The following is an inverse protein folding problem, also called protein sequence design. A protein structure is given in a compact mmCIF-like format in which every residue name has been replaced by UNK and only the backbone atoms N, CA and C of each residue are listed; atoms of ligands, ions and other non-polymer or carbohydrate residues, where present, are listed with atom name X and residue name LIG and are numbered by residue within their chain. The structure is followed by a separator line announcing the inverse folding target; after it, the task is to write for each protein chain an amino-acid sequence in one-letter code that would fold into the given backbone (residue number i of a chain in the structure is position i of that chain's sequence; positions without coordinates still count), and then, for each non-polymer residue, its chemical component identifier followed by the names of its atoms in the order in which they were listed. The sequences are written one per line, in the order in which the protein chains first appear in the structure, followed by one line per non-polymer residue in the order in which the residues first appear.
data_IF_612041848269
#
_entry.id   IF_612041848269
#
_cell.length_a   1.000
_cell.length_b   1.000
_cell.length_c   1.000
_cell.angle_alpha   90.00
_cell.angle_beta   90.00
_cell.angle_gamma   90.00
#
_symmetry.space_group_name_H-M   'P 1'
#
loop_
_entity.id
_entity.type
_entity.pdbx_description
1 polymer ?
#
# COMPACT_ATOMS: atom_id res chain seq x y z
N UNK A 1 -35.11 -14.04 9.31
CA UNK A 1 -35.77 -12.95 8.50
C UNK A 1 -35.00 -11.93 8.67
N UNK A 2 -34.60 -12.00 7.19
CA UNK A 2 -32.94 -11.23 6.72
C UNK A 2 -34.11 -9.94 6.26
N UNK A 3 -34.17 -8.81 6.79
CA UNK A 3 -35.28 -7.08 6.55
C UNK A 3 -34.00 -7.10 5.21
N UNK A 4 -34.06 -7.16 3.69
CA UNK A 4 -33.50 -6.64 2.86
C UNK A 4 -34.05 -4.69 2.56
N UNK A 5 -32.79 -3.74 4.03
CA UNK A 5 -32.70 -2.76 3.79
C UNK A 5 -32.81 -2.06 2.06
N UNK A 6 -34.32 -1.69 1.57
CA UNK A 6 -34.23 -1.04 0.52
C UNK A 6 -34.15 0.58 0.69
N UNK A 7 -32.73 0.82 0.86
CA UNK A 7 -32.50 2.53 0.47
C UNK A 7 -31.30 3.12 -0.65
N UNK A 8 -31.51 3.26 -1.31
CA UNK A 8 -30.98 3.78 -2.79
C UNK A 8 -29.54 5.02 -2.47
N UNK A 9 -30.51 5.69 -1.19
CA UNK A 9 -29.12 7.21 -1.26
C UNK A 9 -27.78 6.71 0.00
N UNK A 10 -27.75 5.47 0.31
CA UNK A 10 -26.78 5.18 0.95
C UNK A 10 -25.65 4.49 0.10
N UNK A 11 -25.45 4.60 -0.87
CA UNK A 11 -24.80 3.89 -2.05
C UNK A 11 -23.66 4.58 -2.33
N UNK A 12 -24.23 5.86 -2.80
CA UNK A 12 -23.00 6.96 -3.46
C UNK A 12 -22.17 7.22 -1.95
N UNK A 13 -22.31 7.11 -1.07
CA UNK A 13 -21.81 7.76 0.52
C UNK A 13 -20.63 6.46 0.26
N UNK A 14 -20.60 5.00 0.39
CA UNK A 14 -19.87 4.05 0.26
C UNK A 14 -19.13 4.52 -0.58
N UNK A 15 -18.90 4.68 -1.79
CA UNK A 15 -18.18 4.71 -2.83
C UNK A 15 -17.11 6.12 -2.94
N UNK A 16 -17.72 7.11 -2.45
CA UNK A 16 -17.10 8.62 -2.04
C UNK A 16 -15.95 8.39 -1.03
N UNK A 17 -16.54 7.14 0.25
CA UNK A 17 -15.86 6.42 1.53
C UNK A 17 -14.40 6.03 1.35
N UNK A 18 -14.86 4.69 0.06
CA UNK A 18 -13.93 3.73 -0.54
C UNK A 18 -12.62 4.30 -1.10
N UNK A 19 -13.74 5.34 -1.77
CA UNK A 19 -12.38 6.18 -2.93
C UNK A 19 -11.49 6.71 -1.97
N UNK A 20 -11.98 7.81 -1.44
CA UNK A 20 -11.70 8.76 -0.44
C UNK A 20 -10.41 8.00 0.58
N UNK A 21 -10.86 6.99 1.41
CA UNK A 21 -9.54 6.35 2.21
C UNK A 21 -8.97 5.60 1.77
N UNK A 22 -9.03 4.94 0.18
CA UNK A 22 -7.65 4.06 -0.28
C UNK A 22 -7.01 5.44 -0.81
N UNK A 23 -7.41 6.42 -1.77
CA UNK A 23 -6.76 7.45 -2.53
C UNK A 23 -6.25 8.18 -2.01
N UNK A 24 -6.51 8.58 -0.35
CA UNK A 24 -5.60 9.51 0.33
C UNK A 24 -4.26 8.66 0.70
N UNK A 25 -4.50 7.59 1.11
CA UNK A 25 -3.59 6.42 1.81
C UNK A 25 -2.59 5.79 0.57
N UNK A 26 -2.96 6.09 -0.22
CA UNK A 26 -1.99 5.69 -1.46
C UNK A 26 -1.18 7.07 -2.16
N UNK A 27 -1.80 7.97 -2.49
CA UNK A 27 -1.29 9.37 -2.65
C UNK A 27 -0.52 9.94 -1.86
N UNK A 28 -0.77 10.27 -0.60
CA UNK A 28 -0.19 10.37 0.33
C UNK A 28 1.42 9.52 0.19
N UNK A 29 1.89 8.04 0.52
CA UNK A 29 2.87 7.26 -0.07
C UNK A 29 3.48 7.94 -1.58
N UNK A 30 3.19 8.19 -2.34
CA UNK A 30 3.79 8.54 -3.23
C UNK A 30 4.21 10.09 -3.61
N UNK A 31 3.40 10.79 -2.85
CA UNK A 31 3.73 12.18 -3.35
C UNK A 31 5.07 12.74 -2.14
N UNK A 32 5.48 12.47 -0.99
CA UNK A 32 6.25 12.76 0.13
C UNK A 32 7.81 12.20 -0.70
N UNK A 33 7.96 11.38 -1.67
CA UNK A 33 9.02 11.38 -1.34
C UNK A 33 9.76 12.65 -2.44
N UNK A 34 9.06 13.31 -3.02
CA UNK A 34 9.27 14.49 -3.62
C UNK A 34 9.80 15.13 -2.86
N UNK A 35 9.36 15.47 -1.68
CA UNK A 35 9.59 16.36 -0.79
C UNK A 35 11.07 16.13 0.41
N UNK A 36 11.00 14.81 -0.01
CA UNK A 36 12.20 14.89 1.30
C UNK A 36 13.66 15.52 1.40
N UNK A 37 13.78 16.44 -0.32
CA UNK A 37 15.04 17.21 -0.07
C UNK A 37 14.39 18.69 0.45
N UNK A 38 13.51 19.05 0.18
CA UNK A 38 12.88 19.92 0.43
C UNK A 38 12.88 19.84 2.30
N UNK A 39 12.39 18.91 3.22
CA UNK A 39 12.00 18.77 4.48
C UNK A 39 13.93 18.46 4.94
N UNK A 40 14.54 17.83 4.43
CA UNK A 40 16.43 17.93 4.62
C UNK A 40 16.80 19.42 4.92
N UNK A 41 16.56 20.24 3.89
CA UNK A 41 16.86 21.96 3.45
C UNK A 41 15.89 22.47 4.75
N UNK A 42 14.68 22.48 4.79
CA UNK A 42 14.11 23.40 5.89
C UNK A 42 14.57 23.08 7.41
N UNK A 43 14.18 21.66 7.48
CA UNK A 43 14.30 21.18 9.21
C UNK A 43 16.47 21.19 9.42
N UNK A 44 17.38 21.25 8.18
CA UNK A 44 18.40 21.07 8.75
C UNK A 44 19.00 19.91 9.50
N UNK A 45 18.76 18.73 8.56
CA UNK A 45 18.85 17.42 9.08
C UNK A 45 19.42 16.19 7.64
N UNK A 46 19.96 15.16 7.62
CA UNK A 46 20.08 14.57 7.28
C UNK A 46 19.02 13.67 6.58
N UNK A 47 18.76 13.12 4.95
CA UNK A 47 18.38 13.16 4.21
C UNK A 47 18.01 11.32 5.17
N UNK A 48 18.37 11.01 5.65
CA UNK A 48 18.12 9.50 6.19
C UNK A 48 17.72 9.56 7.01
N UNK A 49 17.81 10.64 8.15
CA UNK A 49 17.08 11.09 9.46
C UNK A 49 15.45 11.40 8.98
N UNK A 50 15.50 12.04 7.84
CA UNK A 50 13.74 13.02 7.46
C UNK A 50 13.36 11.71 6.74
N UNK A 51 14.18 10.72 6.36
CA UNK A 51 13.52 9.39 5.33
C UNK A 51 13.26 8.48 6.55
N UNK A 52 13.11 8.80 7.56
CA UNK A 52 12.40 7.97 9.01
C UNK A 52 11.05 8.10 8.87
N UNK A 53 10.93 9.22 8.22
CA UNK A 53 9.19 9.59 8.29
C UNK A 53 8.46 9.01 6.94
N UNK A 54 8.74 8.04 5.89
CA UNK A 54 8.26 7.37 5.32
C UNK A 54 8.45 5.64 5.56
N UNK A 55 8.93 5.60 6.11
CA UNK A 55 9.94 4.30 6.83
C UNK A 55 8.60 4.12 7.91
N UNK A 56 8.66 4.99 8.98
CA UNK A 56 7.74 5.22 10.35
C UNK A 56 6.57 4.61 9.78
N UNK A 57 5.70 5.72 8.90
CA UNK A 57 4.72 5.42 8.30
C UNK A 57 4.55 4.16 8.01
N UNK A 58 4.99 3.62 7.00
CA UNK A 58 4.81 2.27 6.26
C UNK A 58 4.80 1.05 7.00
N UNK A 59 5.85 1.26 8.00
CA UNK A 59 6.08 0.49 9.52
C UNK A 59 4.78 -0.16 10.32
N UNK A 60 3.98 1.48 10.69
CA UNK A 60 2.96 1.74 11.32
C UNK A 60 1.95 1.04 10.80
N UNK A 61 2.14 1.62 9.13
CA UNK A 61 0.65 1.56 8.41
C UNK A 61 0.85 -0.10 8.60
N UNK A 62 1.52 -1.30 8.01
CA UNK A 62 1.55 -2.64 8.52
C UNK A 62 1.03 -3.26 9.30
N UNK A 63 1.56 -2.59 10.78
CA UNK A 63 1.54 -3.19 12.41
C UNK A 63 -0.21 -3.09 12.31
N UNK A 64 -0.55 -1.81 12.14
CA UNK A 64 -1.71 -1.53 12.62
C UNK A 64 -2.93 -1.89 11.32
N UNK A 65 -2.76 -2.53 10.47
CA UNK A 65 -3.90 -3.10 9.33
C UNK A 65 -4.44 -4.00 9.60
N UNK A 66 -3.79 -4.83 10.91
CA UNK A 66 -5.01 -6.25 11.56
C UNK A 66 -5.75 -5.77 12.15
N UNK A 67 -5.23 -5.20 13.46
CA UNK A 67 -6.30 -4.69 14.71
C UNK A 67 -7.03 -3.65 13.92
N UNK A 68 -6.57 -2.91 12.84
CA UNK A 68 -7.92 -2.05 12.30
C UNK A 68 -8.89 -2.69 12.05
N UNK A 69 -8.41 -4.08 10.83
CA UNK A 69 -9.39 -4.88 10.63
C UNK A 69 -10.35 -5.77 11.30
N UNK A 70 -9.85 -5.75 12.97
CA UNK A 70 -10.57 -6.18 13.66
C UNK A 70 -11.35 -5.68 14.18
N UNK A 71 -10.48 -4.34 14.57
CA UNK A 71 -11.48 -2.65 15.52
C UNK A 71 -12.54 -2.96 14.12
N UNK A 72 -12.81 -2.93 13.15
CA UNK A 72 -13.79 -3.02 11.81
C UNK A 72 -15.31 -3.89 11.93
N UNK A 73 -14.59 -5.16 12.12
CA UNK A 73 -15.10 -6.16 13.01
C UNK A 73 -16.15 -6.23 13.82
N UNK A 74 -15.47 -5.92 14.62
CA UNK A 74 -16.03 -5.37 16.25
C UNK A 74 -16.60 -4.25 16.37
N UNK A 75 -16.05 -3.17 16.30
CA UNK A 75 -17.24 -1.79 16.32
C UNK A 75 -18.27 -1.57 14.95
N UNK A 76 -17.95 -2.34 14.49
CA UNK A 76 -18.30 -1.63 12.94
C UNK A 76 -17.24 -0.83 11.99
N UNK A 77 -17.52 -0.85 10.41
CA UNK A 77 -16.84 -0.34 9.95
C UNK A 77 -16.51 1.16 9.72
N UNK A 78 -18.39 1.80 9.60
CA UNK A 78 -18.15 2.85 10.24
C UNK A 78 -17.83 3.45 11.14
N UNK A 79 -17.18 3.27 12.35
CA UNK A 79 -16.89 3.88 13.37
C UNK A 79 -15.36 3.58 12.99
N UNK A 80 -14.96 2.40 12.71
CA UNK A 80 -13.21 2.64 12.28
C UNK A 80 -13.16 3.34 10.97
N UNK A 81 -13.69 3.83 10.12
CA UNK A 81 -13.53 4.75 9.63
C UNK A 81 -13.37 6.41 9.56
N UNK A 82 -14.81 6.50 10.34
CA UNK A 82 -14.88 7.44 10.86
C UNK A 82 -13.36 8.59 11.65
N UNK A 83 -12.86 7.04 12.67
CA UNK A 83 -11.18 7.39 13.68
C UNK A 83 -10.14 7.57 12.24
N UNK A 84 -10.40 6.56 11.85
CA UNK A 84 -9.57 6.64 10.53
C UNK A 84 -9.36 7.73 9.98
N UNK A 85 -10.73 8.46 9.05
CA UNK A 85 -10.73 9.83 8.61
C UNK A 85 -9.79 10.84 9.75
N UNK A 86 -10.43 10.55 10.67
CA UNK A 86 -10.27 12.24 11.69
C UNK A 86 -8.48 11.76 12.29
N UNK A 87 -8.28 10.20 12.54
CA UNK A 87 -6.33 10.55 12.71
C UNK A 87 -5.55 10.74 11.54
N UNK A 88 -5.76 10.22 10.67
CA UNK A 88 -5.51 10.65 9.72
C UNK A 88 -5.26 12.12 8.86
N UNK A 89 -6.27 12.84 9.20
CA UNK A 89 -6.49 14.39 9.03
C UNK A 89 -5.75 15.11 10.14
N UNK A 90 -6.15 15.15 11.56
CA UNK A 90 -5.61 15.79 12.32
C UNK A 90 -3.52 15.32 12.47
N UNK A 91 -3.42 14.20 12.19
CA UNK A 91 -2.28 14.53 11.70
C UNK A 91 -1.43 14.60 10.71
N UNK A 92 -2.38 14.90 9.37
CA UNK A 92 -1.92 15.97 8.23
C UNK A 92 -1.42 16.96 8.46
N UNK A 93 -2.70 17.45 9.52
CA UNK A 93 -3.23 18.94 9.87
C UNK A 93 -1.35 19.37 10.63
N UNK A 94 -1.31 18.51 11.65
CA UNK A 94 0.50 18.42 12.63
C UNK A 94 1.24 18.35 11.45
N UNK A 95 1.27 17.77 10.78
CA UNK A 95 2.74 17.57 9.45
C UNK A 95 2.48 19.45 8.86
N UNK A 96 1.27 18.93 8.22
CA UNK A 96 1.72 20.76 7.63
C UNK A 96 2.21 21.84 8.44
N UNK A 97 1.61 22.11 9.68
CA UNK A 97 2.15 22.69 10.73
C UNK A 97 3.49 22.12 11.24
N UNK A 98 3.99 21.53 11.00
CA UNK A 98 5.08 20.90 11.51
C UNK A 98 6.99 22.26 11.60
N UNK A 99 7.06 22.59 12.85
CA UNK A 99 7.91 23.49 12.90
C UNK A 99 9.43 22.40 13.00
N UNK A 100 9.73 21.11 12.81
CA UNK A 100 10.68 20.19 13.59
C UNK A 100 10.70 18.67 12.42
N UNK A 101 11.88 18.30 12.19
CA UNK A 101 11.77 17.09 11.91
C UNK A 101 10.84 16.02 12.32
N UNK A 102 11.39 15.99 13.82
CA UNK A 102 10.67 15.21 15.01
C UNK A 102 8.88 15.30 15.10
N UNK A 103 8.47 16.58 14.99
CA UNK A 103 7.56 16.78 14.97
C UNK A 103 6.54 15.98 13.90
N UNK A 104 7.17 16.30 12.46
CA UNK A 104 7.15 15.67 10.96
C UNK A 104 6.77 14.19 11.19
N UNK A 105 7.95 13.85 11.64
CA UNK A 105 7.92 12.04 11.87
C UNK A 105 6.79 11.78 12.80
N UNK A 106 6.91 12.07 14.16
CA UNK A 106 5.24 11.60 14.65
C UNK A 106 4.40 11.85 14.32
N UNK A 107 4.15 13.00 13.50
CA UNK A 107 2.99 12.80 12.62
C UNK A 107 2.54 11.93 11.88
N UNK A 108 3.58 11.44 10.72
CA UNK A 108 3.65 10.43 10.12
C UNK A 108 3.18 9.03 10.88
N UNK A 109 3.94 9.27 11.78
CA UNK A 109 3.29 7.33 12.65
C UNK A 109 1.66 7.87 12.66
N UNK A 110 0.92 8.79 13.41
CA UNK A 110 -0.28 8.99 13.57
C UNK A 110 -0.81 8.67 11.70
N UNK A 111 -0.47 8.92 10.92
CA UNK A 111 -0.66 8.97 9.55
C UNK A 111 -0.87 7.41 9.16
N UNK A 112 -0.19 6.79 9.52
CA UNK A 112 0.50 5.42 9.35
C UNK A 112 -0.77 4.79 9.88
N UNK A 113 -1.26 4.45 10.84
CA UNK A 113 -2.28 4.02 11.99
C UNK A 113 -3.67 4.79 11.16
N UNK A 114 -3.73 6.18 10.91
CA UNK A 114 -4.89 6.74 10.20
C UNK A 114 -4.87 6.03 8.65
N UNK A 115 -4.08 5.73 7.97
CA UNK A 115 -4.39 4.58 6.85
C UNK A 115 -4.32 3.08 6.74
N UNK A 116 -3.92 2.71 7.90
CA UNK A 116 -4.10 1.17 8.30
C UNK A 116 -5.54 1.54 8.34
N UNK A 117 -6.22 2.16 9.04
CA UNK A 117 -8.34 2.23 9.74
C UNK A 117 -8.40 2.13 7.87
N UNK A 118 -8.40 3.03 7.43
CA UNK A 118 -8.93 3.54 6.24
C UNK A 118 -8.46 2.38 5.21
N UNK A 119 -7.76 1.50 4.53
CA UNK A 119 -6.85 0.54 4.00
C UNK A 119 -8.06 -1.02 4.43
N UNK A 120 -8.05 -1.19 5.40
CA UNK A 120 -8.65 -2.31 6.42
C UNK A 120 -10.18 -2.40 5.91
N UNK A 121 -10.50 -1.00 5.92
CA UNK A 121 -12.13 -0.76 6.72
C UNK A 121 -13.10 -0.89 5.36
N UNK A 122 -12.53 0.16 4.59
CA UNK A 122 -12.68 0.54 3.21
C UNK A 122 -13.34 -0.89 2.31
N UNK A 123 -12.42 -1.84 2.71
CA UNK A 123 -12.38 -3.11 2.31
C UNK A 123 -13.59 -4.30 2.74
N UNK A 124 -13.52 -4.07 4.13
CA UNK A 124 -14.34 -4.63 5.09
C UNK A 124 -16.10 -3.95 4.42
N UNK A 125 -15.84 -2.62 4.26
CA UNK A 125 -17.11 -2.25 3.97
C UNK A 125 -17.78 -2.45 2.42
N UNK A 126 -16.60 -2.82 1.60
CA UNK A 126 -17.05 -3.38 0.18
C UNK A 126 -17.90 -4.73 0.23
N UNK A 127 -17.01 -5.36 1.20
CA UNK A 127 -17.33 -6.49 1.02
C UNK A 127 -18.58 -7.16 1.72
N UNK A 128 -19.31 -5.91 2.57
CA UNK A 128 -20.79 -6.02 3.17
C UNK A 128 -21.85 -6.19 2.45
N UNK A 129 -21.33 -5.43 0.78
CA UNK A 129 -22.24 -5.08 -0.32
C UNK A 129 -23.02 -6.00 -1.04
N UNK A 130 -24.16 -6.38 -1.37
CA UNK A 130 -24.57 -7.10 -2.06
C UNK A 130 -23.46 -7.64 -3.97
N UNK A 131 -24.02 -8.72 -4.73
CA UNK A 131 -23.01 -8.91 -5.16
C UNK A 131 -22.67 -7.60 -6.75
N UNK A 132 -23.87 -7.51 -6.70
CA UNK A 132 -23.90 -6.59 -7.90
C UNK A 132 -23.24 -5.04 -7.96
N UNK A 133 -23.29 -4.36 -6.29
CA UNK A 133 -22.72 -3.79 -5.58
C UNK A 133 -20.93 -3.69 -5.96
N UNK A 134 -20.59 -4.72 -5.19
CA UNK A 134 -19.13 -5.46 -5.15
C UNK A 134 -18.56 -4.98 -6.36
N UNK A 135 -19.13 -5.39 -7.14
CA UNK A 135 -18.52 -5.17 -8.79
C UNK A 135 -17.75 -3.83 -8.98
N UNK A 136 -19.28 -3.13 -9.18
CA UNK A 136 -18.78 -1.92 -8.64
C UNK A 136 -17.79 -1.02 -7.96
N UNK A 137 -17.82 -1.25 -6.81
CA UNK A 137 -17.11 -0.48 -5.91
C UNK A 137 -15.96 -0.92 -5.92
N UNK A 138 -15.56 -2.25 -6.28
CA UNK A 138 -14.03 -2.69 -6.76
C UNK A 138 -13.27 -2.31 -7.45
N UNK A 139 -14.52 -1.92 -8.79
CA UNK A 139 -13.93 -1.02 -9.64
C UNK A 139 -13.36 0.88 -9.32
N UNK A 140 -14.16 1.37 -8.18
CA UNK A 140 -13.87 2.62 -7.72
C UNK A 140 -12.90 2.59 -6.64
N UNK A 141 -12.45 1.02 -5.93
CA UNK A 141 -11.39 0.76 -4.98
C UNK A 141 -9.96 0.54 -5.66
N UNK A 142 -10.48 0.23 -7.10
CA UNK A 142 -9.21 -0.01 -8.17
C UNK A 142 -8.44 1.32 -8.81
N UNK A 143 -10.02 2.50 -9.11
CA UNK A 143 -9.62 3.63 -9.37
C UNK A 143 -8.53 4.10 -8.25
N UNK A 144 -9.28 4.05 -6.90
CA UNK A 144 -8.67 5.01 -6.17
C UNK A 144 -7.32 4.42 -5.56
N UNK A 145 -7.08 3.35 -5.82
CA UNK A 145 -5.51 2.92 -5.45
C UNK A 145 -4.77 3.39 -6.75
N UNK A 146 -4.97 3.55 -7.92
CA UNK A 146 -4.35 3.50 -8.85
C UNK A 146 -4.15 4.64 -8.93
N UNK A 147 -5.14 5.68 -8.92
CA UNK A 147 -5.01 7.44 -9.14
C UNK A 147 -3.66 7.84 -7.68
N UNK A 148 -3.64 6.95 -6.90
CA UNK A 148 -2.51 7.62 -6.02
C UNK A 148 -1.39 7.87 -6.09
N UNK A 149 -1.02 6.73 -6.68
CA UNK A 149 0.86 6.71 -7.55
C UNK A 149 1.06 7.62 -8.84
N UNK A 150 0.06 7.61 -9.72
CA UNK A 150 -0.12 8.67 -10.66
C UNK A 150 -0.40 10.33 -10.15
N UNK A 151 -1.38 10.43 -9.43
CA UNK A 151 -1.21 11.82 -8.97
C UNK A 151 -0.18 12.18 -7.75
N UNK A 152 0.11 11.14 -7.23
CA UNK A 152 1.02 11.77 -6.45
C UNK A 152 2.33 12.56 -6.70
N UNK A 153 3.11 12.26 -7.65
CA UNK A 153 4.53 12.96 -8.84
C UNK A 153 3.70 13.91 -9.21
N UNK A 154 2.99 13.71 -10.06
CA UNK A 154 2.37 14.80 -11.18
C UNK A 154 2.03 16.37 -10.33
N UNK A 155 0.95 15.95 -9.42
CA UNK A 155 0.20 16.82 -8.15
C UNK A 155 0.85 17.64 -7.23
N UNK A 156 1.96 16.31 -6.47
CA UNK A 156 2.96 16.84 -5.73
C UNK A 156 3.55 18.10 -5.85
N UNK A 157 4.34 17.73 -7.12
CA UNK A 157 5.64 18.26 -7.80
C UNK A 157 4.76 19.88 -8.16
N UNK A 158 4.07 19.79 -8.02
CA UNK A 158 2.96 21.46 -8.39
C UNK A 158 2.61 21.60 -7.21
N UNK A 159 2.54 21.26 -6.39
CA UNK A 159 1.99 21.62 -5.14
C UNK A 159 3.43 22.26 -4.40
N UNK A 160 4.17 21.15 -4.30
CA UNK A 160 5.47 21.66 -3.88
C UNK A 160 6.06 23.10 -4.56
N UNK A 161 6.22 23.15 -5.75
CA UNK A 161 6.54 24.43 -6.23
C UNK A 161 5.56 25.60 -6.05
N UNK A 162 4.48 25.51 -5.98
CA UNK A 162 3.79 26.26 -6.06
C UNK A 162 3.67 27.03 -4.62
N UNK A 163 3.33 26.30 -3.57
CA UNK A 163 2.68 26.70 -2.41
C UNK A 163 3.58 25.70 -1.12
N UNK A 164 4.73 24.87 -1.81
CA UNK A 164 5.52 24.41 -0.51
C UNK A 164 5.00 23.09 -0.18
N UNK A 165 5.84 22.50 0.19
CA UNK A 165 5.66 21.39 1.24
C UNK A 165 4.52 20.60 2.26
N UNK A 166 4.08 21.80 2.79
CA UNK A 166 3.25 21.97 3.79
C UNK A 166 1.47 21.49 3.31
N UNK A 167 1.68 22.46 1.91
CA UNK A 167 0.13 21.80 1.43
C UNK A 167 0.53 20.35 1.29
N UNK A 168 1.31 19.84 0.75
CA UNK A 168 1.28 18.12 0.47
C UNK A 168 0.47 17.45 1.63
N UNK A 169 0.26 18.10 2.95
CA UNK A 169 -0.17 17.20 4.14
C UNK A 169 -1.10 18.29 4.08
N UNK A 170 -1.68 19.09 3.90
CA UNK A 170 -2.93 20.13 4.15
C UNK A 170 -3.94 19.85 3.16
N UNK A 171 -3.82 19.70 1.86
CA UNK A 171 -4.75 18.93 1.17
C UNK A 171 -5.47 17.62 1.38
N UNK A 172 -4.91 16.97 2.48
CA UNK A 172 -5.57 15.88 3.35
C UNK A 172 -6.57 16.13 3.67
N UNK A 173 -6.09 17.16 4.60
CA UNK A 173 -7.58 17.96 5.70
C UNK A 173 -9.15 17.68 5.29
N UNK A 174 -9.27 18.86 4.36
CA UNK A 174 -10.65 18.87 3.53
C UNK A 174 -11.01 17.37 3.31
N UNK A 175 -10.17 16.56 2.34
CA UNK A 175 -10.84 15.11 2.07
C UNK A 175 -10.92 14.13 2.95
N UNK A 176 -10.35 14.26 4.76
CA UNK A 176 -10.66 13.73 5.67
C UNK A 176 -11.94 14.06 6.16
N UNK A 177 -12.30 15.53 6.10
CA UNK A 177 -13.71 16.17 6.32
C UNK A 177 -14.55 15.50 5.78
N UNK A 178 -14.79 15.63 4.59
CA UNK A 178 -15.36 15.26 3.57
C UNK A 178 -16.06 13.89 3.67
N UNK A 179 -14.69 12.42 3.93
CA UNK A 179 -14.93 11.58 4.03
C UNK A 179 -15.53 11.04 5.58
N UNK A 180 -14.92 11.77 6.37
CA UNK A 180 -15.97 11.21 7.99
C UNK A 180 -17.40 12.10 7.79
N UNK A 181 -18.23 12.64 7.33
CA UNK A 181 -19.13 13.47 6.90
C UNK A 181 -19.87 12.38 6.60
N UNK A 182 -19.44 12.25 4.95
CA UNK A 182 -20.21 10.39 4.57
C UNK A 182 -20.35 9.64 5.15
N UNK A 183 -19.18 9.25 6.12
CA UNK A 183 -19.31 7.96 6.95
C UNK A 183 -20.46 8.62 8.04
N UNK A 184 -21.07 9.42 7.85
CA UNK A 184 -22.10 9.96 8.97
C UNK A 184 -23.22 9.44 8.40
N UNK A 185 -23.42 9.38 7.09
CA UNK A 185 -24.82 9.03 6.25
C UNK A 185 -25.04 7.59 6.32
N UNK A 186 -24.12 7.10 6.06
CA UNK A 186 -24.34 5.32 6.49
C UNK A 186 -24.96 4.90 7.37
N UNK A 187 -25.93 4.04 7.09
CA UNK A 187 -26.96 3.03 8.49
C UNK A 187 -26.28 2.03 8.07
N UNK A 188 -25.36 1.41 9.32
CA UNK A 188 -24.65 0.39 9.79
C UNK A 188 -25.53 -0.17 10.60
N UNK A 189 -25.96 -1.62 10.21
CA UNK A 189 -26.37 -2.39 11.30
C UNK A 189 -25.32 -2.86 11.96
N UNK A 190 -24.65 -2.90 13.21
CA UNK A 190 -23.48 -2.91 13.93
C UNK A 190 -24.17 -4.57 14.29
N UNK A 191 -23.08 -5.33 13.29
CA UNK A 191 -23.44 -6.79 13.61
C UNK A 191 -22.17 -7.26 15.01
N UNK A 192 -23.13 -7.14 16.04
CA UNK A 192 -21.99 -7.38 17.08
C UNK A 192 -21.29 -8.27 17.14
N UNK A 193 -20.62 -8.86 16.76
CA UNK A 193 -19.45 -10.29 17.00
C UNK A 193 -19.43 -10.32 18.36
N UNK A 194 -19.54 -11.73 18.51
CA UNK A 194 -19.20 -11.81 20.43
C UNK A 194 -18.19 -11.58 20.44
N UNK A 195 -17.92 -10.73 21.83
CA UNK A 195 -16.44 -10.41 22.64
C UNK A 195 -15.45 -11.38 22.51
N UNK A 196 -15.15 -11.41 21.32
CA UNK A 196 -13.81 -12.28 21.38
C UNK A 196 -12.66 -10.83 21.87
N UNK A 197 -12.04 -11.51 22.83
CA UNK A 197 -10.72 -11.02 23.16
C UNK A 197 -9.45 -10.20 22.39
N UNK A 198 -9.49 -9.48 22.60
CA UNK A 198 -8.26 -8.68 21.52
C UNK A 198 -6.58 -9.53 22.01
N UNK A 199 -6.02 -10.17 21.36
CA UNK A 199 -4.34 -10.58 21.43
C UNK A 199 -3.42 -9.28 21.33
N UNK A 200 -3.42 -8.84 22.51
CA UNK A 200 -2.52 -7.58 22.57
C UNK A 200 -0.95 -8.38 22.30
N UNK A 201 -0.93 -9.62 23.08
CA UNK A 201 0.40 -10.39 22.91
C UNK A 201 1.16 -10.61 21.63
N UNK A 202 0.36 -11.43 21.04
CA UNK A 202 0.19 -11.46 19.47
C UNK A 202 0.54 -9.93 18.48
N UNK A 203 0.03 -9.27 18.89
CA UNK A 203 0.34 -7.59 18.32
C UNK A 203 1.87 -7.08 18.91
N UNK A 204 1.79 -7.47 20.16
CA UNK A 204 3.30 -6.37 20.38
C UNK A 204 4.10 -7.69 19.63
N UNK A 205 4.30 -9.23 19.47
CA UNK A 205 5.07 -9.89 18.92
C UNK A 205 5.35 -9.72 17.46
N UNK A 206 4.50 -9.23 16.71
CA UNK A 206 4.15 -9.21 15.18
C UNK A 206 4.98 -7.61 15.23
N UNK A 207 5.04 -6.77 16.05
CA UNK A 207 5.57 -5.40 15.91
C UNK A 207 7.16 -5.87 16.31
N UNK A 208 7.58 -6.71 17.16
CA UNK A 208 8.65 -6.40 17.47
C UNK A 208 9.70 -6.91 16.20
N UNK A 209 8.82 -8.50 16.04
CA UNK A 209 9.25 -8.74 14.46
C UNK A 209 9.73 -7.65 13.54
N UNK A 210 8.57 -7.37 12.82
CA UNK A 210 8.79 -6.19 11.99
C UNK A 210 10.01 -5.23 12.20
N UNK A 211 9.60 -4.40 13.21
CA UNK A 211 10.79 -3.67 13.69
C UNK A 211 12.28 -4.83 13.34
N UNK A 212 12.49 -5.80 13.87
CA UNK A 212 13.63 -6.66 13.41
C UNK A 212 13.95 -6.91 12.05
N UNK A 213 12.76 -6.73 11.33
CA UNK A 213 13.00 -6.95 9.32
C UNK A 213 12.98 -5.88 9.14
N UNK A 214 12.75 -4.74 9.48
CA UNK A 214 13.49 -3.47 9.19
C UNK A 214 14.44 -2.81 10.00
N UNK A 215 14.91 -3.30 10.54
CA UNK A 215 16.67 -2.50 11.04
C UNK A 215 17.63 -3.69 10.12
N UNK A 216 16.96 -4.90 9.90
CA UNK A 216 17.65 -5.91 8.88
C UNK A 216 18.18 -5.20 7.43
N UNK A 217 16.94 -5.07 7.20
CA UNK A 217 16.87 -3.87 5.19
C UNK A 217 17.84 -2.77 5.84
N UNK A 218 18.11 -2.32 6.47
CA UNK A 218 18.79 -0.83 6.82
C UNK A 218 20.12 -0.80 7.61
N UNK A 219 19.95 -2.12 8.07
CA UNK A 219 21.43 -2.22 8.26
C UNK A 219 23.11 -1.86 7.77
N UNK A 220 23.06 -1.57 6.65
CA UNK A 220 24.27 -0.89 5.91
C UNK A 220 23.72 0.61 6.52
N UNK A 221 22.71 1.12 6.76
CA UNK A 221 22.44 2.92 6.68
C UNK A 221 22.79 2.80 7.87
N UNK A 222 22.49 1.88 8.99
CA UNK A 222 22.55 2.38 10.36
C UNK A 222 24.22 2.28 10.63
N UNK A 223 24.92 1.53 9.89
CA UNK A 223 26.65 1.29 9.96
C UNK A 223 26.31 0.29 11.02
N UNK A 224 25.77 -1.20 11.35
CA UNK A 224 25.16 -1.98 11.67
C UNK A 224 26.57 -3.03 11.88
N UNK A 225 27.21 -3.39 13.06
CA UNK A 225 28.49 -4.39 12.34
C UNK A 225 28.73 -5.99 12.43
N UNK A 226 28.57 -6.61 11.78
CA UNK A 226 28.46 -7.97 11.50
C UNK A 226 27.52 -9.04 12.20
N UNK A 227 28.07 -8.64 14.09
CA UNK A 227 27.82 -9.32 15.22
C UNK A 227 26.26 -8.87 15.38
N UNK A 228 26.54 -7.14 14.93
CA UNK A 228 24.94 -6.44 15.45
C UNK A 228 23.74 -7.10 14.82
N UNK A 229 23.93 -7.42 13.41
CA UNK A 229 23.69 -7.90 12.37
C UNK A 229 22.99 -9.27 12.52
N UNK A 230 24.05 -10.03 12.76
CA UNK A 230 23.82 -11.56 13.18
C UNK A 230 22.84 -11.68 14.71
N UNK A 231 23.19 -11.04 15.35
CA UNK A 231 21.95 -10.39 16.57
C UNK A 231 21.13 -10.48 16.37
N UNK A 232 20.28 -9.25 15.66
CA UNK A 232 18.68 -9.08 15.20
C UNK A 232 18.56 -9.93 14.47
N UNK A 233 19.34 -10.69 13.66
CA UNK A 233 18.69 -11.65 12.67
C UNK A 233 18.39 -13.28 13.19
N UNK A 234 18.91 -13.50 14.15
CA UNK A 234 18.80 -14.32 15.37
C UNK A 234 17.53 -14.11 16.30
N UNK A 235 17.31 -12.74 16.84
CA UNK A 235 16.58 -12.57 17.68
C UNK A 235 15.42 -12.63 16.70
N UNK A 236 15.18 -11.63 15.83
CA UNK A 236 14.16 -11.69 14.98
C UNK A 236 13.48 -13.14 14.53
N UNK A 237 14.14 -13.77 14.07
CA UNK A 237 13.51 -15.75 14.02
C UNK A 237 13.34 -16.31 15.66
N UNK A 238 13.61 -15.80 16.39
CA UNK A 238 13.38 -16.12 17.96
C UNK A 238 11.63 -16.16 18.18
N UNK A 239 11.81 -14.65 17.97
CA UNK A 239 10.58 -14.22 18.02
C UNK A 239 9.15 -14.60 16.85
N UNK A 240 9.84 -14.81 15.32
CA UNK A 240 9.27 -15.03 14.31
C UNK A 240 8.70 -16.48 14.88
N UNK A 241 9.43 -17.81 15.62
CA UNK A 241 9.39 -18.74 16.03
C UNK A 241 7.98 -18.79 17.34
N UNK A 242 8.45 -17.76 18.29
CA UNK A 242 7.45 -17.61 19.26
C UNK A 242 6.25 -17.24 19.02
N UNK A 243 6.34 -15.93 18.10
CA UNK A 243 5.05 -15.43 17.55
C UNK A 243 4.08 -16.98 16.99
N UNK A 244 4.53 -17.41 15.54
CA UNK A 244 3.80 -18.41 14.84
C UNK A 244 3.24 -19.49 15.90
N UNK A 245 3.93 -19.93 17.25
CA UNK A 245 3.61 -20.79 18.22
C UNK A 245 2.82 -20.24 19.41
N UNK A 246 2.66 -18.71 19.63
CA UNK A 246 1.57 -18.58 20.44
C UNK A 246 0.12 -18.40 19.19
N UNK A 247 0.47 -18.23 17.90
CA UNK A 247 -0.57 -17.31 17.49
C UNK A 247 -1.08 -18.94 16.49
N UNK A 248 -0.65 -19.90 16.67
CA UNK A 248 -1.59 -21.15 16.00
C UNK A 248 -2.47 -21.81 17.18
N UNK A 249 -2.13 -21.65 18.75
CA UNK A 249 -2.39 -22.24 19.42
C UNK A 249 -3.79 -21.27 20.06
N UNK A 250 -3.94 -20.05 19.72
CA UNK A 250 -4.64 -18.73 20.62
C UNK A 250 -5.55 -18.88 19.73
N UNK A 251 -6.98 -18.71 20.35
CA UNK A 251 -8.82 -19.19 20.14
C UNK A 251 -9.26 -17.95 19.01
N UNK A 252 -8.08 -17.04 19.10
CA UNK A 252 -8.57 -15.46 18.65
C UNK A 252 -6.78 -14.73 18.69
N UNK A 253 -6.41 -15.52 16.87
CA UNK A 253 -5.23 -14.83 17.27
C UNK A 253 -5.22 -13.53 16.63
N UNK A 254 -3.95 -12.63 16.84
CA UNK A 254 -4.30 -11.59 15.87
C UNK A 254 -3.77 -11.34 14.73
N UNK A 255 -2.79 -12.21 14.53
CA UNK A 255 -2.49 -12.66 13.02
C UNK A 255 -3.83 -13.80 12.54
N UNK A 256 -4.49 -13.53 11.87
CA UNK A 256 -5.42 -14.63 11.36
C UNK A 256 -5.23 -16.01 10.80
N UNK A 257 -4.38 -16.77 11.52
CA UNK A 257 -3.34 -17.90 10.60
C UNK A 257 -4.55 -18.75 10.38
N UNK A 258 -5.54 -19.44 11.28
CA UNK A 258 -6.59 -19.97 10.54
C UNK A 258 -7.54 -19.84 9.38
N UNK A 259 -7.29 -18.47 9.08
CA UNK A 259 -7.97 -17.91 7.34
C UNK A 259 -7.05 -18.54 6.51
N UNK A 260 -5.54 -18.37 6.95
CA UNK A 260 -4.56 -18.26 6.28
C UNK A 260 -4.50 -20.23 5.94
N UNK A 261 -4.85 -21.15 6.72
CA UNK A 261 -5.52 -21.99 6.57
C UNK A 261 -6.21 -22.61 5.83
N UNK A 262 -7.70 -21.53 5.24
CA UNK A 262 -8.13 -21.69 4.56
C UNK A 262 -7.26 -21.71 2.53
N UNK A 263 -7.48 -22.40 2.09
CA UNK A 263 -6.74 -22.76 0.47
C UNK A 263 -6.83 -21.63 -0.15
N UNK A 264 -8.44 -20.94 -0.46
CA UNK A 264 -8.80 -19.98 -1.11
C UNK A 264 -8.17 -18.86 -0.57
N UNK A 265 -7.81 -18.13 0.55
CA UNK A 265 -7.29 -17.20 1.19
C UNK A 265 -5.73 -16.80 1.31
N UNK A 266 -5.47 -18.10 1.33
CA UNK A 266 -3.71 -18.46 1.26
C UNK A 266 -3.02 -18.07 -0.32
N UNK A 267 -3.69 -18.53 -1.11
CA UNK A 267 -3.38 -17.99 -1.98
C UNK A 267 -3.76 -16.93 -2.67
N UNK A 268 -4.78 -16.09 -2.13
CA UNK A 268 -5.15 -14.59 -2.86
C UNK A 268 -4.04 -13.96 -1.80
N UNK A 269 -3.69 -14.56 0.03
CA UNK A 269 -2.66 -13.45 -0.02
C UNK A 269 -1.15 -13.42 -0.53
N UNK A 270 -0.91 -15.14 -0.94
CA UNK A 270 0.51 -15.05 -1.66
C UNK A 270 0.74 -14.15 -2.87
N UNK A 271 -0.87 -14.42 -3.91
CA UNK A 271 -1.23 -13.60 -4.96
C UNK A 271 -0.99 -12.17 -4.51
N UNK A 272 -1.50 -11.42 -3.81
CA UNK A 272 -0.87 -9.83 -3.39
C UNK A 272 -0.05 -9.75 -3.36
N UNK A 273 1.03 -10.97 -2.05
CA UNK A 273 2.24 -10.27 -1.75
C UNK A 273 3.38 -10.39 -3.25
N UNK A 274 3.09 -11.61 -4.20
CA UNK A 274 3.59 -11.00 -5.62
C UNK A 274 2.91 -9.73 -6.21
N UNK A 275 1.98 -9.05 -6.50
CA UNK A 275 1.49 -8.22 -7.03
C UNK A 275 2.49 -6.97 -5.78
N UNK A 276 2.14 -6.87 -5.10
CA UNK A 276 2.94 -5.63 -4.14
C UNK A 276 4.72 -5.82 -4.21
N UNK A 277 5.16 -7.06 -4.45
CA UNK A 277 6.76 -7.39 -4.85
C UNK A 277 6.86 -6.49 -6.04
N UNK A 278 6.20 -7.19 -7.40
CA UNK A 278 6.55 -6.40 -8.60
C UNK A 278 6.20 -4.65 -8.41
N UNK A 279 4.90 -4.71 -7.71
CA UNK A 279 4.59 -3.05 -7.81
C UNK A 279 5.58 -2.11 -6.96
N UNK A 280 6.36 -2.99 -6.32
CA UNK A 280 7.33 -2.12 -5.53
C UNK A 280 8.46 -1.74 -6.10
N UNK A 281 9.15 -2.92 -7.16
CA UNK A 281 10.04 -3.17 -7.85
C UNK A 281 10.19 -2.07 -9.02
N UNK A 282 9.13 -2.23 -9.34
CA UNK A 282 8.72 -0.76 -10.91
C UNK A 282 8.70 0.28 -10.55
N UNK A 283 8.11 1.01 -9.27
CA UNK A 283 7.31 2.38 -8.65
C UNK A 283 9.31 2.48 -8.05
N UNK A 284 10.02 2.28 -7.59
CA UNK A 284 11.65 2.28 -6.92
C UNK A 284 12.49 2.12 -7.76
N UNK A 285 12.42 1.01 -8.69
CA UNK A 285 13.56 0.86 -9.58
C UNK A 285 13.44 1.75 -10.88
N UNK A 286 12.62 1.57 -11.75
CA UNK A 286 12.02 2.95 -12.68
C UNK A 286 12.21 4.23 -13.07
N UNK A 287 12.15 5.24 -11.59
CA UNK A 287 12.59 6.44 -11.56
C UNK A 287 14.14 6.65 -11.58
N UNK A 288 14.76 5.63 -10.55
CA UNK A 288 15.85 5.67 -10.23
C UNK A 288 16.55 5.60 -12.21
N UNK A 289 16.43 4.05 -12.58
CA UNK A 289 17.39 4.08 -13.81
C UNK A 289 16.88 5.39 -14.75
N UNK A 290 15.77 5.69 -15.06
CA UNK A 290 15.32 6.75 -16.20
C UNK A 290 16.90 8.17 -15.43
N UNK A 291 16.28 8.14 -14.23
CA UNK A 291 17.45 9.55 -14.04
C UNK A 291 18.67 8.53 -14.32
N UNK A 292 19.40 7.88 -14.10
CA UNK A 292 20.77 7.77 -14.27
C UNK A 292 21.25 7.37 -15.90
N UNK A 293 20.26 7.25 -16.05
CA UNK A 293 20.87 6.34 -17.83
C UNK A 293 20.28 7.47 -18.85
N UNK A 294 19.28 8.23 -18.67
CA UNK A 294 18.74 9.48 -19.61
C UNK A 294 18.92 10.97 -18.79
N UNK A 295 19.04 11.50 -19.77
CA UNK A 295 19.15 13.23 -19.62
C UNK A 295 17.62 13.82 -19.62
N UNK A 296 16.76 12.99 -19.22
CA UNK A 296 15.21 13.76 -19.21
C UNK A 296 14.99 14.30 -17.87
N UNK A 297 14.39 15.60 -17.79
CA UNK A 297 13.97 16.02 -16.68
C UNK A 297 13.17 15.45 -15.80
N UNK A 298 13.38 15.35 -14.54
CA UNK A 298 12.73 14.87 -13.56
C UNK A 298 11.02 14.38 -13.61
N UNK A 299 10.48 15.87 -13.99
CA UNK A 299 9.06 15.55 -14.44
C UNK A 299 8.41 14.94 -15.41
N UNK A 300 9.63 14.88 -16.58
CA UNK A 300 9.12 14.08 -17.86
C UNK A 300 9.41 12.83 -17.40
N UNK A 301 10.46 12.32 -16.33
CA UNK A 301 10.47 10.71 -15.33
C UNK A 301 9.36 10.51 -14.98
N UNK A 302 8.37 11.49 -14.53
CA UNK A 302 7.53 11.64 -13.07
C UNK A 302 6.42 10.81 -14.40
N UNK A 303 6.22 11.42 -15.33
CA UNK A 303 5.32 11.44 -16.49
C UNK A 303 5.00 9.69 -16.92
N UNK A 304 6.65 9.17 -17.37
CA UNK A 304 6.99 7.78 -17.95
C UNK A 304 6.48 7.06 -16.93
N UNK A 305 6.98 7.15 -15.44
CA UNK A 305 6.43 6.42 -14.52
C UNK A 305 5.30 6.17 -14.60
N UNK A 306 4.56 7.29 -14.63
CA UNK A 306 2.72 7.10 -14.66
C UNK A 306 2.13 5.99 -15.81
N UNK A 307 2.45 5.25 -16.55
CA UNK A 307 2.17 4.37 -17.93
C UNK A 307 1.43 2.89 -16.69
N UNK A 308 2.34 2.33 -15.94
CA UNK A 308 1.94 1.28 -14.83
C UNK A 308 0.66 1.60 -14.20
N UNK A 309 0.35 2.64 -14.09
CA UNK A 309 -0.95 3.52 -13.03
C UNK A 309 -1.45 3.84 -14.38
N UNK A 310 -1.78 3.90 -15.21
CA UNK A 310 -2.52 3.94 -16.75
C UNK A 310 -3.12 2.83 -16.82
N UNK A 311 -2.30 1.51 -16.89
CA UNK A 311 -2.52 0.37 -17.10
C UNK A 311 -4.03 -0.21 -16.43
N UNK A 312 -3.44 -0.12 -14.91
CA UNK A 312 -4.51 -0.51 -13.61
C UNK A 312 -5.56 0.33 -14.47
N UNK A 313 -6.05 1.55 -14.44
CA UNK A 313 -7.02 2.26 -14.38
C UNK A 313 -7.98 1.61 -16.28
N UNK A 314 -7.04 1.21 -17.34
CA UNK A 314 -7.53 0.74 -18.54
C UNK A 314 -8.43 -0.73 -17.93
N UNK A 315 -7.37 -1.36 -16.84
CA UNK A 315 -8.36 -2.81 -16.38
C UNK A 315 -9.57 -2.60 -15.63
N UNK A 316 -9.79 -1.21 -14.99
CA UNK A 316 -11.06 -1.18 -14.53
C UNK A 316 -12.29 -1.61 -16.27
N UNK A 317 -12.03 -0.81 -17.31
CA UNK A 317 -12.98 -0.77 -18.41
C UNK A 317 -12.57 -1.90 -19.06
N UNK A 318 -11.96 -2.70 -18.99
CA UNK A 318 -11.36 -3.94 -19.77
C UNK A 318 -12.43 -4.98 -19.08
N UNK A 319 -12.97 -4.53 -17.51
CA UNK A 319 -13.09 -5.32 -16.89
C UNK A 319 -14.72 -5.69 -17.03
N UNK A 320 -15.46 -4.24 -17.06
CA UNK A 320 -16.28 -3.93 -17.53
C UNK A 320 -17.49 -4.95 -18.23
N UNK A 321 -16.72 -4.97 -19.41
CA UNK A 321 -17.00 -5.64 -20.61
C UNK A 321 -16.31 -7.04 -20.30
N UNK A 322 -15.82 -7.48 -19.71
CA UNK A 322 -15.87 -9.04 -19.03
C UNK A 322 -16.87 -9.14 -18.07
N UNK A 323 -18.00 -10.47 -18.48
CA UNK A 323 -18.84 -10.86 -17.93
C UNK A 323 -18.17 -11.23 -16.29
N UNK A 324 -19.26 -10.52 -15.05
CA UNK A 324 -18.21 -11.46 -13.79
C UNK A 324 -18.32 -12.25 -13.70
N UNK A 325 -18.82 -13.51 -14.18
CA UNK A 325 -18.98 -15.12 -13.90
C UNK A 325 -17.31 -15.72 -14.16
N UNK A 326 -16.53 -15.10 -15.09
CA UNK A 326 -15.34 -14.88 -15.77
C UNK A 326 -14.42 -15.24 -14.41
N UNK A 327 -14.24 -14.42 -13.19
CA UNK A 327 -13.08 -14.01 -12.34
C UNK A 327 -11.73 -14.55 -12.39
N UNK A 328 -12.11 -16.09 -12.11
CA UNK A 328 -11.41 -17.14 -11.86
C UNK A 328 -10.93 -17.27 -13.17
N UNK A 329 -11.03 -17.12 -14.83
CA UNK A 329 -10.36 -17.25 -16.03
C UNK A 329 -9.87 -16.03 -16.04
N UNK A 330 -10.27 -14.76 -15.81
CA UNK A 330 -9.94 -13.41 -15.82
C UNK A 330 -8.26 -13.72 -14.69
N UNK A 331 -8.35 -14.29 -13.85
CA UNK A 331 -7.13 -14.37 -12.41
C UNK A 331 -6.02 -15.45 -13.28
N UNK A 332 -6.84 -16.37 -13.77
CA UNK A 332 -5.56 -17.05 -14.28
C UNK A 332 -4.49 -16.40 -16.21
N UNK A 333 -5.42 -15.73 -16.50
CA UNK A 333 -4.77 -15.18 -17.59
C UNK A 333 -3.99 -13.58 -17.74
N UNK A 334 -4.47 -13.11 -16.70
CA UNK A 334 -4.01 -12.07 -15.38
C UNK A 334 -2.54 -11.60 -15.03
N UNK A 335 -1.96 -13.12 -14.55
CA UNK A 335 -0.68 -13.21 -13.97
C UNK A 335 -0.19 -13.11 -15.13
N UNK A 336 -0.36 -14.24 -15.77
CA UNK A 336 1.05 -14.75 -16.78
C UNK A 336 1.24 -13.18 -17.66
N UNK A 337 0.26 -12.39 -17.78
CA UNK A 337 0.49 -11.33 -18.29
C UNK A 337 0.92 -10.07 -17.73
N UNK A 338 0.78 -9.86 -16.08
CA UNK A 338 1.54 -8.78 -15.23
C UNK A 338 3.09 -9.45 -15.40
N UNK A 339 3.12 -11.03 -15.31
CA UNK A 339 4.68 -11.30 -14.76
C UNK A 339 5.25 -11.87 -15.89
N UNK A 340 4.78 -11.53 -17.30
CA UNK A 340 5.37 -11.71 -18.88
C UNK A 340 5.61 -9.93 -18.79
N UNK A 341 4.84 -9.31 -18.61
CA UNK A 341 5.49 -7.22 -18.98
C UNK A 341 6.08 -7.27 -17.74
N UNK A 342 6.08 -7.61 -16.37
CA UNK A 342 7.20 -7.50 -15.62
C UNK A 342 8.11 -7.92 -16.12
N UNK A 343 8.77 -9.12 -16.59
CA UNK A 343 9.83 -9.76 -17.33
C UNK A 343 10.50 -8.70 -18.20
N UNK A 344 9.51 -8.15 -19.33
CA UNK A 344 9.72 -7.18 -20.67
C UNK A 344 10.51 -6.02 -20.20
N UNK A 345 9.72 -5.21 -19.19
CA UNK A 345 10.19 -4.01 -18.05
C UNK A 345 11.83 -4.56 -17.53
N UNK A 346 12.04 -5.25 -17.27
CA UNK A 346 13.32 -5.76 -16.81
C UNK A 346 14.45 -6.00 -18.05
N UNK A 347 13.85 -6.60 -19.15
CA UNK A 347 14.81 -6.69 -20.19
C UNK A 347 14.83 -5.27 -21.00
N UNK A 348 13.96 -4.05 -20.82
CA UNK A 348 13.84 -3.17 -21.28
C UNK A 348 15.07 -2.19 -21.27
N UNK A 349 14.86 -2.64 -19.58
CA UNK A 349 16.41 -1.45 -18.57
C UNK A 349 17.65 -1.51 -19.51
N UNK A 350 18.02 -3.13 -20.11
CA UNK A 350 19.33 -2.97 -20.47
C UNK A 350 19.56 -2.30 -21.76
N UNK A 351 18.70 -1.43 -22.49
CA UNK A 351 18.46 -1.03 -23.92
C UNK A 351 17.13 -0.24 -23.82
N UNK A 352 17.37 1.13 -22.73
CA UNK A 352 16.10 2.11 -22.73
C UNK A 352 15.57 2.72 -23.79
N UNK A 353 14.80 2.38 -24.39
CA UNK A 353 13.84 2.74 -25.08
C UNK A 353 12.40 3.43 -24.44
N UNK A 354 12.20 4.57 -24.19
CA UNK A 354 10.76 4.84 -23.22
C UNK A 354 9.55 4.14 -24.11
N UNK A 355 9.52 4.30 -25.24
CA UNK A 355 8.31 3.86 -26.29
C UNK A 355 8.16 2.44 -25.60
N UNK A 356 9.68 1.33 -25.57
CA UNK A 356 9.49 -0.15 -25.47
C UNK A 356 8.72 -0.11 -23.68
N UNK A 357 9.16 0.97 -22.81
CA UNK A 357 9.18 0.87 -21.19
C UNK A 357 7.76 1.11 -21.27
N UNK A 358 6.87 2.16 -22.11
CA UNK A 358 5.82 2.56 -22.07
C UNK A 358 4.53 1.53 -21.84
N UNK A 359 4.92 1.17 -23.19
CA UNK A 359 4.25 -0.24 -23.39
C UNK A 359 4.05 -1.14 -22.63
N UNK A 360 5.71 -1.57 -21.74
CA UNK A 360 5.46 -3.29 -21.28
C UNK A 360 5.05 -2.68 -19.78
N UNK A 361 5.12 -1.12 -19.31
CA UNK A 361 4.44 -0.61 -17.96
C UNK A 361 2.79 -0.69 -17.98
N UNK A 362 2.50 -0.19 -19.46
CA UNK A 362 0.91 -0.40 -19.26
C UNK A 362 0.44 -1.59 -19.45
N UNK A 363 1.10 -2.50 -20.30
CA UNK A 363 0.63 -4.15 -20.03
C UNK A 363 0.70 -4.72 -18.81
N UNK A 364 1.89 -4.06 -18.00
CA UNK A 364 2.33 -4.60 -16.46
C UNK A 364 0.78 -3.94 -15.58
N UNK A 365 0.62 -2.82 -15.62
CA UNK A 365 -0.48 -2.33 -15.02
C UNK A 365 -2.21 -2.83 -15.24
N UNK A 366 -2.22 -3.17 -16.73
CA UNK A 366 -3.09 -3.97 -16.78
C UNK A 366 -3.59 -5.09 -16.31
N UNK A 367 -2.30 -6.05 -16.50
CA UNK A 367 -2.59 -7.15 -16.19
C UNK A 367 -2.64 -7.31 -14.52
N UNK A 368 -2.00 -6.35 -13.34
CA UNK A 368 -1.89 -6.46 -12.75
C UNK A 368 -3.33 -5.76 -11.86
N UNK A 369 -3.72 -4.80 -12.74
CA UNK A 369 -4.80 -4.26 -12.09
C UNK A 369 -6.18 -5.52 -12.44
N UNK A 370 -6.31 -6.31 -13.53
CA UNK A 370 -7.04 -7.60 -13.60
C UNK A 370 -7.00 -8.50 -12.50
N UNK A 371 -5.45 -8.94 -12.42
CA UNK A 371 -4.92 -10.06 -11.02
C UNK A 371 -5.73 -9.69 -9.81
N UNK A 372 -5.35 -7.74 -9.46
CA UNK A 372 -5.54 -7.85 -7.88
C UNK A 372 -7.08 -7.54 -8.32
N UNK A 373 -7.66 -6.97 -8.56
CA UNK A 373 -9.21 -6.68 -8.87
C UNK A 373 -10.02 -7.77 -8.84
N UNK A 374 -9.73 -8.79 -9.35
CA UNK A 374 -10.06 -10.48 -9.10
C UNK A 374 -9.85 -11.30 -7.97
N UNK A 375 -9.09 -11.01 -7.26
CA UNK A 375 -8.17 -11.35 -5.88
C UNK A 375 -9.09 -10.88 -5.01
N UNK A 376 -8.86 -9.23 -4.87
CA UNK A 376 -10.27 -9.05 -4.12
C UNK A 376 -11.83 -9.12 -4.11
N UNK A 377 -12.27 -9.59 -5.40
CA UNK A 377 -13.40 -10.21 -5.64
C UNK A 377 -13.55 -11.58 -4.83
N UNK A 378 -12.83 -12.04 -4.99
CA UNK A 378 -12.53 -13.80 -4.83
C UNK A 378 -12.67 -13.75 -2.89
N UNK A 379 -11.74 -12.75 -2.10
CA UNK A 379 -11.69 -12.38 -1.30
C UNK A 379 -13.06 -12.27 -0.56
N UNK A 380 -13.39 -11.08 -1.09
CA UNK A 380 -14.82 -11.05 -0.04
C UNK A 380 -15.90 -11.70 -0.78
N UNK A 381 -15.88 -12.69 -1.21
CA UNK A 381 -16.78 -13.63 -0.94
C UNK A 381 -16.90 -14.83 -0.02
N UNK A 382 -15.66 -14.29 0.46
CA UNK A 382 -15.63 -16.01 1.73
C UNK A 382 -16.06 -15.93 2.85
N UNK A 383 -15.90 -15.46 4.04
CA UNK A 383 -16.67 -15.14 5.48
C UNK A 383 -16.95 -13.85 5.47
N UNK A 384 -18.21 -13.82 5.30
CA UNK A 384 -18.81 -12.35 5.59
C UNK A 384 -18.71 -11.70 7.02
N UNK A 385 -18.59 -12.32 7.59
CA UNK A 385 -18.39 -11.96 9.19
C UNK A 385 -16.88 -11.22 9.33
N UNK A 386 -15.98 -11.98 8.43
CA UNK A 386 -14.51 -11.30 9.04
C UNK A 386 -14.52 -10.64 7.69
N UNK A 387 -14.73 -9.67 6.67
CA UNK A 387 -14.40 -8.94 5.48
C UNK A 387 -13.45 -8.17 6.16
N UNK A 388 -13.33 -7.13 7.35
CA UNK A 388 -12.22 -6.34 7.19
C UNK A 388 -10.75 -6.77 7.56
N UNK A 389 -10.96 -7.74 8.62
CA UNK A 389 -10.03 -8.97 8.77
C UNK A 389 -9.10 -9.49 7.24
N UNK A 390 -10.17 -10.07 6.54
CA UNK A 390 -9.88 -10.22 4.94
C UNK A 390 -8.94 -9.33 4.43
N UNK A 391 -9.69 -8.04 4.42
CA UNK A 391 -9.21 -6.98 3.56
C UNK A 391 -8.15 -6.33 4.12
N UNK A 392 -7.53 -6.74 5.34
CA UNK A 392 -6.61 -6.52 5.83
C UNK A 392 -5.31 -7.23 5.66
N UNK A 393 -5.83 -8.54 5.84
CA UNK A 393 -4.86 -9.34 5.33
C UNK A 393 -4.08 -9.34 3.85
N UNK A 394 -5.20 -8.89 2.66
CA UNK A 394 -4.67 -8.36 1.56
C UNK A 394 -3.55 -7.76 1.42
N UNK A 395 -4.10 -6.32 2.09
CA UNK A 395 -3.27 -5.16 2.21
C UNK A 395 -2.31 -5.34 3.12
N UNK A 396 -2.15 -6.19 4.11
CA UNK A 396 -0.80 -6.38 4.85
C UNK A 396 0.05 -7.20 3.79
N UNK A 397 -0.08 -8.51 3.19
CA UNK A 397 0.30 -8.93 2.00
C UNK A 397 1.04 -7.93 1.09
N UNK A 398 0.22 -7.38 0.68
CA UNK A 398 0.48 -6.41 -0.60
C UNK A 398 1.46 -5.12 -0.63
N UNK A 399 1.07 -4.57 1.02
CA UNK A 399 2.13 -3.30 1.06
C UNK A 399 3.69 -3.68 1.81
N UNK A 400 3.47 -5.39 2.18
CA UNK A 400 4.84 -5.90 2.91
C UNK A 400 5.94 -6.20 1.08
N UNK A 401 4.99 -6.83 0.27
CA UNK A 401 5.37 -7.15 -0.91
C UNK A 401 5.97 -5.81 -1.67
N UNK A 402 5.29 -4.44 -1.41
CA UNK A 402 5.90 -3.65 -2.14
C UNK A 402 6.81 -3.07 -1.24
N UNK A 403 7.26 -2.97 0.18
CA UNK A 403 8.49 -2.78 0.96
C UNK A 403 9.63 -4.03 0.64
N UNK A 404 9.42 -5.09 0.28
CA UNK A 404 10.43 -5.73 -0.33
C UNK A 404 10.70 -5.83 -1.46
N UNK A 405 10.10 -5.32 -2.40
CA UNK A 405 10.28 -5.24 -3.63
C UNK A 405 10.90 -3.97 -3.86
N UNK A 406 10.91 -2.77 -3.31
CA UNK A 406 11.54 -1.37 -3.05
C UNK A 406 12.76 -2.11 -2.61
N UNK A 407 13.44 -2.51 -1.59
CA UNK A 407 14.49 -2.96 -1.15
C UNK A 407 14.77 -3.72 -1.72
N UNK A 408 14.43 -4.91 -2.38
CA UNK A 408 15.51 -5.28 -3.56
C UNK A 408 15.43 -4.57 -4.56
N UNK A 409 15.36 -4.11 -4.84
CA UNK A 409 15.22 -3.27 -6.06
C UNK A 409 16.54 -2.27 -5.89
N UNK A 410 16.64 -1.38 -4.91
CA UNK A 410 17.46 -0.91 -4.56
C UNK A 410 18.73 -1.86 -3.86
N UNK A 411 18.81 -2.54 -3.41
CA UNK A 411 20.19 -3.55 -3.32
C UNK A 411 20.93 -4.10 -4.83
N UNK A 412 19.90 -4.76 -5.74
CA UNK A 412 19.94 -5.13 -6.89
C UNK A 412 21.02 -3.50 -7.76
N UNK A 413 20.41 -2.05 -7.83
CA UNK A 413 20.72 -0.84 -8.52
C UNK A 413 22.09 -0.90 -7.22
N UNK A 414 22.94 -1.33 -6.36
CA UNK A 414 23.93 -0.90 -5.90
C UNK A 414 24.91 -1.93 -6.30
N UNK A 415 24.20 -3.04 -6.22
CA UNK A 415 25.49 -4.52 -6.80
C UNK A 415 25.61 -3.78 -8.56
N UNK A 416 25.41 -3.31 -9.19
CA UNK A 416 25.39 -3.11 -11.04
C UNK A 416 26.35 -2.14 -11.01
N UNK A 417 26.61 -1.42 -10.14
CA UNK A 417 27.54 -0.27 -10.37
C UNK A 417 29.20 -0.16 -10.24
N UNK A 418 29.69 -1.50 -9.43
CA UNK A 418 31.01 -1.57 -9.98
C UNK A 418 31.74 -2.38 -10.63
N UNK A 419 31.22 -2.86 -11.62
CA UNK A 419 31.99 -3.56 -12.56
C UNK A 419 32.23 -3.00 -14.13
N UNK A 420 30.54 -1.98 -14.26
CA UNK A 420 30.61 -1.48 -15.71
C UNK A 420 30.83 0.16 -15.57
N UNK A 421 31.53 0.81 -15.00
CA UNK A 421 32.07 2.03 -14.87
C UNK A 421 33.76 1.70 -15.35
N UNK A 422 34.04 0.45 -15.19
CA UNK A 422 35.55 0.08 -15.60
C UNK A 422 35.67 0.07 -17.31
N UNK A 423 34.20 -0.51 -17.55
CA UNK A 423 34.61 -1.04 -18.92
C UNK A 423 33.90 0.30 -20.43
N UNK A 424 33.62 1.36 -19.65
CA UNK A 424 32.73 2.98 -20.51
C UNK A 424 34.14 3.83 -20.26
N UNK A 425 35.10 3.25 -19.23
CA UNK A 425 36.18 4.13 -19.20
C UNK A 425 37.54 3.50 -20.34
N UNK A 426 37.46 2.22 -20.58
CA UNK A 426 38.24 1.20 -21.69
C UNK A 426 37.50 1.62 -23.42
N UNK A 427 36.62 2.19 -23.03
CA UNK A 427 35.85 2.48 -23.91
C UNK A 427 36.26 4.11 -24.87
N UNK A 428 36.03 4.79 -24.21
CA UNK A 428 36.50 5.98 -24.45
C UNK A 428 38.09 6.32 -24.48
N UNK A 429 39.40 5.94 -24.60
CA UNK A 429 40.19 5.49 -24.32
C UNK A 429 40.86 5.03 -26.24
#
# INVERSE_FOLDING_TARGET
MTQAVNSTKPMYSIYIICFLGLFLSTLDTGIINLALNSFSVDFDVSLEYIGLSITLYLLLLIIFLVPSGWLGDFLGQKIALIVGFLLFGLTSMIAGFSDSANQLILSRCGQGIGAALLQANCLGLAGLQSSKQKIKLNSFIMLAISLGPILGPSFGGIILKLWGWQFLFLINVPLCIVGSLFCLRINESVILLNKETFDLKGMILFFMMLVGCVSLIYSNNINLSSVETSFISFSTLIIFLFFWKIESKHSNPFFPVKLLSISSIRYISIGSLIFGLTAGIIFSASPIIFTRETSYPIDEIGLICTASPIGVILSVFVKKVINPNYKKIILIYALPLMLSAFALLFLVSFNISVFNYVIAAMCYGLGGGLFQSSLIQIAMEQKKDKQSTIGSLIRLFQNGGIIIGAACSLALLEIDISPLENISTYQRL
#
